data_IF_536713867404
#
_entry.id   IF_536713867404
#
_cell.length_a   1.000
_cell.length_b   1.000
_cell.length_c   1.000
_cell.angle_alpha   90.00
_cell.angle_beta   90.00
_cell.angle_gamma   90.00
#
_symmetry.space_group_name_H-M   'P 1'
#
loop_
_entity.id
_entity.type
_entity.pdbx_description
1 polymer ?
#
# COMPACT_ATOMS: atom_id res chain seq x y z
N UNK A 1 5.65 -18.92 -23.02
CA UNK A 1 4.73 -17.88 -21.75
C UNK A 1 4.93 -18.97 -20.69
N UNK A 2 5.04 -18.93 -19.41
CA UNK A 2 4.69 -19.39 -18.61
C UNK A 2 3.18 -19.34 -17.96
N UNK A 3 2.29 -20.82 -18.38
CA UNK A 3 0.85 -20.61 -18.28
C UNK A 3 -0.06 -19.43 -16.77
N UNK A 4 0.93 -20.06 -15.70
CA UNK A 4 0.87 -19.23 -14.47
C UNK A 4 0.68 -17.85 -15.00
N UNK A 5 1.54 -16.87 -15.85
CA UNK A 5 1.77 -15.55 -15.96
C UNK A 5 0.71 -15.47 -16.81
N UNK A 6 0.26 -15.89 -17.88
CA UNK A 6 -1.20 -15.56 -18.64
C UNK A 6 -1.98 -15.35 -17.89
N UNK A 7 -2.30 -16.71 -17.24
CA UNK A 7 -3.48 -16.68 -16.05
C UNK A 7 -3.95 -15.43 -15.32
N UNK A 8 -2.58 -14.97 -14.88
CA UNK A 8 -2.38 -13.71 -13.63
C UNK A 8 -2.72 -12.35 -14.44
N UNK A 9 -2.23 -12.34 -15.82
CA UNK A 9 -2.67 -11.45 -16.65
C UNK A 9 -3.87 -11.35 -16.95
N UNK A 10 -4.69 -12.22 -17.26
CA UNK A 10 -5.97 -12.15 -17.23
C UNK A 10 -6.77 -12.17 -16.08
N UNK A 11 -6.28 -12.14 -14.75
CA UNK A 11 -6.96 -11.72 -13.76
C UNK A 11 -6.97 -10.40 -13.57
N UNK A 12 -5.46 -10.04 -13.69
CA UNK A 12 -5.04 -8.71 -13.57
C UNK A 12 -6.13 -7.79 -14.76
N UNK A 13 -6.31 -8.22 -15.93
CA UNK A 13 -6.95 -7.12 -16.88
C UNK A 13 -8.74 -7.26 -16.57
N UNK A 14 -9.13 -8.10 -15.42
CA UNK A 14 -10.67 -8.31 -15.01
C UNK A 14 -10.55 -7.93 -13.91
N UNK A 15 -9.37 -7.08 -13.33
CA UNK A 15 -9.55 -6.30 -12.18
C UNK A 15 -10.86 -5.25 -12.16
N UNK A 16 -11.99 -5.44 -11.66
CA UNK A 16 -12.71 -3.87 -11.60
C UNK A 16 -12.29 -2.31 -11.37
N UNK A 17 -13.38 -1.98 -11.83
CA UNK A 17 -12.63 -0.28 -11.68
C UNK A 17 -13.04 0.00 -10.45
N UNK A 18 -12.54 0.54 -9.47
CA UNK A 18 -12.74 0.81 -8.16
C UNK A 18 -12.61 2.12 -8.24
N UNK A 19 -13.81 3.40 -8.05
CA UNK A 19 -13.05 4.44 -8.60
C UNK A 19 -12.55 5.22 -8.18
N UNK A 20 -12.34 5.08 -6.52
CA UNK A 20 -10.97 6.12 -5.42
C UNK A 20 -10.29 5.06 -4.90
N UNK A 21 -9.05 4.38 -5.45
CA UNK A 21 -8.00 3.56 -4.49
C UNK A 21 -6.76 4.32 -4.17
N UNK A 22 -6.69 3.31 -2.05
CA UNK A 22 -5.60 4.06 -2.23
C UNK A 22 -5.05 2.26 -1.26
N UNK A 23 -3.09 2.03 -1.32
CA UNK A 23 -2.92 1.27 -1.13
C UNK A 23 -2.27 0.95 -0.21
N UNK A 24 -2.29 0.15 1.18
CA UNK A 24 -1.95 0.67 2.32
C UNK A 24 -0.60 -1.00 2.68
N UNK A 25 0.45 -0.29 2.36
CA UNK A 25 1.70 -1.56 2.51
C UNK A 25 2.41 -1.39 3.84
N UNK A 26 2.77 -2.63 4.71
CA UNK A 26 2.97 -2.91 5.63
C UNK A 26 3.26 -4.16 6.09
N UNK A 27 4.10 -4.80 7.61
CA UNK A 27 4.15 -5.50 8.32
C UNK A 27 3.19 -6.80 8.25
N UNK A 28 2.98 -7.53 7.96
CA UNK A 28 2.52 -9.06 8.23
C UNK A 28 2.08 -9.37 9.15
N UNK A 29 3.28 -9.40 10.36
CA UNK A 29 3.82 -9.83 11.68
C UNK A 29 3.64 -9.00 12.80
N UNK A 30 2.91 -7.50 12.81
CA UNK A 30 2.37 -6.99 13.72
C UNK A 30 1.38 -7.25 14.13
N UNK A 31 0.99 -7.52 15.31
CA UNK A 31 0.00 -8.15 16.47
C UNK A 31 -1.38 -7.13 16.44
N UNK A 32 -2.80 -7.88 16.14
CA UNK A 32 -3.51 -6.63 16.17
C UNK A 32 -3.42 -5.66 17.38
N UNK A 33 -3.04 -5.47 18.04
CA UNK A 33 -2.92 -4.78 19.68
C UNK A 33 -1.84 -3.74 19.38
N UNK A 34 -0.76 -3.93 17.92
CA UNK A 34 -0.09 -2.98 18.15
C UNK A 34 -0.49 -1.45 17.88
N UNK A 35 0.52 -0.77 17.75
CA UNK A 35 -0.17 0.75 17.88
C UNK A 35 -0.40 1.18 16.47
N UNK A 36 0.60 0.70 15.14
CA UNK A 36 0.60 1.06 13.85
C UNK A 36 -0.39 0.09 13.55
N UNK A 37 -0.89 -0.87 13.62
CA UNK A 37 -2.43 -2.05 13.33
C UNK A 37 -3.34 -0.74 13.74
N UNK A 38 -3.63 -0.58 15.12
CA UNK A 38 -4.96 0.44 15.33
C UNK A 38 -4.60 2.02 14.71
N UNK A 39 -3.40 2.74 13.97
CA UNK A 39 -3.59 3.63 13.11
C UNK A 39 -3.69 3.37 12.07
N UNK A 40 -3.23 2.23 11.48
CA UNK A 40 -3.72 1.53 9.90
C UNK A 40 -5.52 1.35 9.81
N UNK A 41 -5.86 0.67 11.01
CA UNK A 41 -7.37 0.52 11.00
C UNK A 41 -8.13 1.73 10.91
N UNK A 42 -7.84 2.76 12.20
CA UNK A 42 -8.57 4.18 12.15
C UNK A 42 -8.04 5.04 11.00
N UNK A 43 -6.98 4.75 10.00
CA UNK A 43 -6.87 5.46 8.72
C UNK A 43 -7.59 5.22 7.52
N UNK A 44 -7.44 3.99 7.74
CA UNK A 44 -8.57 3.30 6.28
C UNK A 44 -9.78 3.16 6.35
N UNK A 45 -10.78 3.24 7.68
CA UNK A 45 -11.83 3.54 8.24
C UNK A 45 -12.11 4.93 7.34
N UNK A 46 -11.20 5.88 8.11
CA UNK A 46 -11.69 7.26 7.89
C UNK A 46 -11.15 7.62 5.70
N UNK A 47 -10.46 6.83 5.05
CA UNK A 47 -10.27 6.48 4.00
C UNK A 47 -12.02 6.38 3.31
N UNK A 48 -12.38 4.85 3.90
CA UNK A 48 -13.09 4.63 3.34
C UNK A 48 -14.58 5.54 3.56
N UNK A 49 -14.91 6.01 5.15
CA UNK A 49 -15.65 6.89 4.91
C UNK A 49 -15.74 8.11 3.75
N UNK A 50 -14.93 8.37 3.27
CA UNK A 50 -14.40 9.14 2.19
C UNK A 50 -14.24 9.38 0.88
N UNK A 51 -14.85 7.84 0.51
CA UNK A 51 -15.04 6.96 -0.74
C UNK A 51 -14.05 6.20 -1.26
N UNK A 52 -12.75 6.37 -0.72
CA UNK A 52 -11.83 5.64 -0.89
C UNK A 52 -12.47 4.25 -1.05
N UNK A 53 -11.54 3.09 -1.70
CA UNK A 53 -11.51 1.99 -1.79
C UNK A 53 -9.93 1.35 -1.38
N UNK A 54 -10.11 0.54 -0.16
CA UNK A 54 -8.75 0.32 0.65
C UNK A 54 -8.24 -0.95 -0.13
N UNK A 55 -6.75 -0.96 -0.77
CA UNK A 55 -6.15 -1.95 -1.17
C UNK A 55 -5.38 -2.46 -0.52
N UNK A 56 -4.84 -3.72 -0.06
CA UNK A 56 -3.91 -4.27 0.46
C UNK A 56 -3.63 -5.48 -0.02
N UNK A 57 -2.36 -6.08 0.37
CA UNK A 57 -1.90 -7.31 0.09
C UNK A 57 -2.68 -8.47 0.77
N UNK A 58 -3.92 -7.92 1.59
CA UNK A 58 -4.98 -9.19 1.81
C UNK A 58 -4.61 -10.36 3.18
N UNK A 59 -2.99 -9.84 3.83
CA UNK A 59 -2.89 -11.27 4.65
C UNK A 59 -2.90 -10.52 6.22
N UNK A 60 -2.09 -10.52 7.23
CA UNK A 60 -2.22 -10.30 8.53
C UNK A 60 -1.71 -8.98 8.63
N UNK A 61 -1.58 -8.54 10.22
CA UNK A 61 -0.88 -7.36 10.56
C UNK A 61 -1.26 -6.14 10.07
N UNK A 62 -1.04 -5.42 9.35
CA UNK A 62 -1.40 -3.80 8.77
C UNK A 62 -2.24 -4.02 7.63
N UNK A 63 -2.50 -5.07 6.73
CA UNK A 63 -2.69 -5.60 5.83
C UNK A 63 -4.50 -5.62 6.48
N UNK A 64 -4.27 -6.70 7.13
CA UNK A 64 -5.37 -7.16 8.09
C UNK A 64 -6.43 -6.13 8.61
N UNK A 65 -5.51 -5.12 9.22
CA UNK A 65 -5.78 -4.03 9.94
C UNK A 65 -6.61 -3.06 9.30
N UNK A 66 -5.57 -2.34 8.07
CA UNK A 66 -6.37 -1.47 6.74
C UNK A 66 -7.50 -2.36 6.11
N UNK A 67 -7.86 -3.64 5.97
CA UNK A 67 -9.06 -4.34 5.54
C UNK A 67 -10.58 -4.04 6.55
N UNK A 68 -9.84 -4.35 7.50
CA UNK A 68 -10.60 -4.03 9.15
C UNK A 68 -11.80 -2.77 9.16
N UNK A 69 -10.05 -1.96 8.85
CA UNK A 69 -10.77 -0.21 9.08
C UNK A 69 -12.00 0.08 7.83
N UNK A 70 -11.73 -0.47 6.78
CA UNK A 70 -12.44 -0.38 5.25
C UNK A 70 -13.54 -1.02 5.63
N UNK A 71 -13.46 -1.97 5.55
CA UNK A 71 -14.85 -2.71 5.99
C UNK A 71 -16.07 -2.83 7.04
N UNK A 72 -15.82 -1.83 8.34
CA UNK A 72 -16.29 -1.31 9.13
C UNK A 72 -16.88 0.34 8.66
N UNK A 73 -16.63 0.45 7.56
CA UNK A 73 -16.62 1.69 7.23
C UNK A 73 -17.87 1.72 6.43
N UNK A 74 -19.47 2.37 7.43
CA UNK A 74 -20.90 2.49 6.47
C UNK A 74 -20.65 3.02 5.41
N UNK A 75 -20.54 1.98 4.55
CA UNK A 75 -20.21 2.34 2.09
C UNK A 75 -21.61 1.85 1.91
N UNK A 76 -21.79 2.11 0.95
CA UNK A 76 -23.10 1.42 -0.03
C UNK A 76 -21.93 0.69 -1.43
N UNK A 77 -20.71 0.02 -1.26
CA UNK A 77 -19.61 0.06 -2.57
C UNK A 77 -18.69 -0.79 -1.79
N UNK A 78 -17.79 -1.80 -2.20
CA UNK A 78 -16.80 -1.83 -1.77
C UNK A 78 -15.30 -1.07 -1.19
N UNK A 79 -15.04 -1.51 -0.36
CA UNK A 79 -14.21 -0.49 0.45
C UNK A 79 -12.81 -1.29 0.77
N UNK A 80 -13.04 -2.54 0.84
CA UNK A 80 -11.69 -3.47 1.00
C UNK A 80 -11.25 -4.75 -0.12
N UNK A 81 -10.26 -4.25 -0.50
CA UNK A 81 -9.94 -5.23 -1.31
C UNK A 81 -8.58 -5.71 -1.24
N UNK A 82 -8.39 -7.20 -1.22
CA UNK A 82 -7.18 -7.89 -0.74
C UNK A 82 -6.69 -8.55 -2.79
N UNK A 83 -5.18 -8.06 -2.92
CA UNK A 83 -4.63 -8.71 -3.74
C UNK A 83 -3.48 -9.78 -2.85
N UNK A 84 -3.51 -10.77 -3.10
CA UNK A 84 -2.96 -12.07 -2.03
C UNK A 84 -2.00 -12.60 -3.24
N UNK A 85 -1.46 -13.13 -2.68
CA UNK A 85 0.00 -13.72 -3.12
C UNK A 85 0.24 -15.61 -3.12
N UNK A 86 0.20 -16.17 -3.73
CA UNK A 86 0.14 -17.96 -3.42
C UNK A 86 1.37 -18.28 -2.86
N UNK A 87 1.64 -18.47 -1.46
CA UNK A 87 2.85 -19.07 -0.93
C UNK A 87 2.31 -20.37 -0.84
N UNK A 88 3.96 -21.57 -0.61
CA UNK A 88 3.98 -22.64 -0.24
C UNK A 88 3.74 -23.07 1.48
N UNK A 89 3.92 -21.92 1.78
CA UNK A 89 3.48 -21.80 3.42
C UNK A 89 2.55 -21.02 3.91
N UNK A 90 1.48 -20.99 3.48
CA UNK A 90 0.36 -20.50 4.28
C UNK A 90 0.04 -18.79 4.78
N UNK A 91 -0.11 -18.00 3.52
CA UNK A 91 -0.65 -16.61 3.99
C UNK A 91 -2.27 -16.44 3.69
N UNK A 92 -3.22 -16.70 4.69
CA UNK A 92 -4.31 -17.02 4.60
C UNK A 92 -5.23 -15.86 4.28
N UNK A 93 -6.10 -15.30 3.25
CA UNK A 93 -6.57 -13.72 3.69
C UNK A 93 -7.26 -14.16 4.92
N UNK A 94 -7.34 -12.55 4.81
CA UNK A 94 -7.71 -12.07 6.36
C UNK A 94 -9.62 -12.16 5.93
N UNK A 95 -10.52 -12.09 6.93
CA UNK A 95 -11.80 -11.95 7.29
C UNK A 95 -12.39 -10.82 6.54
N UNK A 96 -11.93 -9.47 6.71
CA UNK A 96 -12.43 -8.02 6.48
C UNK A 96 -12.21 -8.03 5.12
N UNK A 97 -12.15 -8.79 3.89
CA UNK A 97 -11.93 -8.60 2.70
C UNK A 97 -13.20 -8.54 1.74
N UNK A 98 -13.84 -7.63 1.14
CA UNK A 98 -15.02 -7.82 -0.16
C UNK A 98 -14.84 -8.41 -1.25
N UNK A 99 -13.51 -8.02 -1.59
CA UNK A 99 -13.33 -8.35 -3.29
C UNK A 99 -11.34 -8.46 -3.29
N UNK A 100 -11.45 -9.92 -3.74
CA UNK A 100 -9.55 -10.31 -3.84
C UNK A 100 -9.73 -11.42 -5.00
N UNK A 101 -8.39 -11.25 -5.27
CA UNK A 101 -7.42 -12.09 -6.14
C UNK A 101 -6.20 -12.47 -5.75
N UNK A 102 -5.80 -13.85 -5.73
CA UNK A 102 -4.60 -14.32 -5.27
C UNK A 102 -4.02 -14.82 -6.85
N UNK A 103 -2.55 -14.19 -6.71
CA UNK A 103 -2.01 -14.39 -7.83
C UNK A 103 -0.88 -15.22 -7.31
N UNK A 104 -0.18 -16.00 -8.74
CA UNK A 104 0.67 -17.05 -8.49
C UNK A 104 2.17 -16.21 -8.84
N UNK A 105 1.90 -14.90 -9.73
CA UNK A 105 3.14 -14.48 -9.81
C UNK A 105 3.45 -13.25 -8.72
N UNK A 106 4.57 -12.81 -7.87
CA UNK A 106 5.05 -11.52 -7.60
C UNK A 106 4.59 -10.52 -8.41
N UNK A 107 5.07 -10.39 -9.44
CA UNK A 107 5.24 -9.22 -10.32
C UNK A 107 4.08 -8.50 -10.49
N UNK A 108 3.13 -9.37 -11.14
CA UNK A 108 1.50 -9.05 -11.56
C UNK A 108 0.58 -8.85 -10.38
N UNK A 109 1.09 -10.01 -9.29
CA UNK A 109 0.55 -8.86 -7.50
C UNK A 109 0.73 -7.45 -7.57
N UNK A 110 2.13 -7.40 -7.74
CA UNK A 110 2.32 -6.13 -7.30
C UNK A 110 1.83 -4.78 -8.28
N UNK A 111 2.07 -5.22 -9.83
CA UNK A 111 1.14 -4.65 -10.33
C UNK A 111 -0.45 -3.93 -10.58
N UNK A 112 -1.25 -5.10 -9.64
CA UNK A 112 -2.20 -4.84 -9.60
C UNK A 112 -2.25 -3.98 -7.74
N UNK A 113 -1.47 -3.84 -7.16
CA UNK A 113 -1.24 -3.40 -6.15
C UNK A 113 -1.09 -1.82 -6.72
N UNK A 114 -0.65 -1.68 -7.00
CA UNK A 114 0.28 -0.49 -7.36
C UNK A 114 -0.81 0.77 -8.64
N UNK A 115 -0.99 -0.49 -9.72
CA UNK A 115 -1.56 0.58 -11.07
C UNK A 115 -2.83 1.31 -10.67
N UNK A 116 -3.56 0.78 -9.77
CA UNK A 116 -4.82 1.19 -9.72
C UNK A 116 -4.83 2.47 -8.80
N UNK A 117 -3.79 2.25 -7.91
CA UNK A 117 -3.75 3.33 -6.52
C UNK A 117 -3.56 4.69 -7.34
N UNK A 118 -3.97 5.93 -6.51
CA UNK A 118 -4.22 6.92 -6.43
C UNK A 118 -3.32 7.40 -5.61
N UNK A 119 -3.14 6.75 -4.22
CA UNK A 119 -1.93 7.35 -2.98
C UNK A 119 -1.92 5.76 -2.59
N UNK A 120 -0.27 6.27 -1.67
CA UNK A 120 -0.09 5.38 -0.77
C UNK A 120 0.09 5.20 0.63
N UNK A 121 -0.29 4.13 1.52
CA UNK A 121 0.00 4.57 2.79
C UNK A 121 1.10 3.46 3.02
N UNK A 122 2.43 3.70 3.64
CA UNK A 122 3.13 2.82 3.96
C UNK A 122 3.61 2.58 5.36
N UNK A 123 3.37 1.48 6.62
CA UNK A 123 3.37 1.43 7.51
C UNK A 123 4.74 0.57 7.95
N UNK A 124 4.96 0.63 8.91
CA UNK A 124 6.52 -0.30 9.39
C UNK A 124 6.40 -1.53 8.78
N UNK A 125 7.53 -2.28 8.28
CA UNK A 125 7.31 -3.75 7.45
C UNK A 125 8.76 -3.86 7.06
N UNK A 126 8.92 -5.12 6.69
CA UNK A 126 10.22 -6.14 6.36
C UNK A 126 10.56 -5.74 4.64
N UNK A 127 11.28 -6.59 4.45
CA UNK A 127 11.90 -6.62 2.51
C UNK A 127 10.43 -6.49 1.96
N UNK A 128 9.17 -6.97 2.13
CA UNK A 128 8.35 -6.90 1.22
C UNK A 128 7.42 -5.61 1.11
N UNK A 129 7.79 -4.78 2.35
CA UNK A 129 7.14 -3.32 2.06
C UNK A 129 8.09 -2.65 1.78
N UNK A 130 9.56 -2.77 1.44
CA UNK A 130 10.55 -2.02 1.24
C UNK A 130 10.85 -2.27 -0.01
N UNK A 131 10.39 -3.53 -1.35
CA UNK A 131 10.48 -3.89 -1.78
C UNK A 131 9.21 -2.97 -2.96
N UNK A 132 7.92 -3.16 -2.16
CA UNK A 132 6.77 -2.23 -2.40
C UNK A 132 7.32 -0.80 -2.69
N UNK A 133 7.44 -0.10 -1.12
CA UNK A 133 8.19 1.07 -1.05
C UNK A 133 9.15 1.29 -2.31
N UNK A 134 10.16 1.01 -2.58
CA UNK A 134 10.86 1.28 -3.27
C UNK A 134 10.67 1.20 -5.15
N UNK A 135 9.48 0.35 -5.19
CA UNK A 135 8.71 0.49 -6.64
C UNK A 135 7.86 1.66 -6.93
N UNK A 136 7.05 1.76 -5.90
CA UNK A 136 6.14 3.03 -5.52
C UNK A 136 7.37 4.57 -5.93
N UNK A 137 8.24 4.18 -5.40
CA UNK A 137 9.18 5.54 -5.69
C UNK A 137 9.77 5.65 -6.92
N UNK A 138 10.49 4.54 -7.90
CA UNK A 138 10.98 4.79 -8.91
C UNK A 138 9.80 4.94 -9.90
N UNK A 139 8.32 4.12 -10.07
CA UNK A 139 7.31 4.84 -10.73
C UNK A 139 7.52 6.17 -10.83
N UNK A 140 7.50 6.85 -9.55
CA UNK A 140 7.33 8.15 -9.36
C UNK A 140 8.91 9.00 -9.44
N UNK A 141 9.49 8.53 -9.87
CA UNK A 141 10.64 9.20 -10.11
C UNK A 141 10.68 9.46 -11.60
N UNK A 142 10.62 7.87 -12.21
CA UNK A 142 10.46 8.19 -13.36
C UNK A 142 8.92 8.70 -13.87
N UNK A 143 8.08 9.74 -13.64
CA UNK A 143 7.23 10.08 -13.97
C UNK A 143 6.09 9.03 -14.38
N UNK A 144 6.21 7.98 -14.35
CA UNK A 144 5.19 7.00 -14.42
C UNK A 144 3.63 7.49 -13.49
N UNK A 145 4.15 7.37 -12.27
CA UNK A 145 2.94 7.87 -11.40
C UNK A 145 3.53 9.13 -10.72
N UNK A 146 3.22 10.28 -11.69
CA UNK A 146 4.09 11.90 -11.17
C UNK A 146 3.37 12.57 -10.40
N UNK A 147 2.47 12.12 -9.90
CA UNK A 147 1.01 13.20 -8.62
C UNK A 147 0.73 12.19 -8.09
N UNK A 148 1.03 11.13 -7.48
CA UNK A 148 1.05 9.85 -6.54
C UNK A 148 1.07 10.61 -5.71
N UNK A 149 0.59 10.92 -3.80
CA UNK A 149 1.25 10.88 -2.75
C UNK A 149 1.51 9.87 -2.13
N UNK A 150 2.75 9.67 -1.74
CA UNK A 150 2.75 8.55 -0.81
C UNK A 150 3.51 8.49 0.73
N UNK A 151 2.57 8.02 1.37
CA UNK A 151 2.95 8.51 2.88
C UNK A 151 3.88 7.66 3.66
N UNK A 152 5.01 7.80 4.41
CA UNK A 152 5.66 6.61 5.43
C UNK A 152 4.90 6.98 6.68
N UNK A 153 3.75 6.61 7.13
CA UNK A 153 3.52 6.32 8.38
C UNK A 153 4.97 5.53 9.56
N UNK A 154 4.66 6.49 10.46
CA UNK A 154 5.63 6.14 12.08
C UNK A 154 7.36 6.92 11.68
N UNK A 155 7.41 8.12 12.21
CA UNK A 155 8.73 8.90 11.42
C UNK A 155 9.59 8.47 12.63
N UNK A 156 9.37 7.23 14.07
CA UNK A 156 10.68 6.77 14.51
C UNK A 156 10.81 5.57 13.47
N UNK A 157 10.25 5.25 13.08
CA UNK A 157 10.76 3.52 12.23
C UNK A 157 11.47 4.65 11.38
N UNK A 158 10.79 5.17 10.24
CA UNK A 158 11.25 5.72 8.67
C UNK A 158 12.68 6.94 8.72
N UNK A 159 12.72 7.01 10.07
CA UNK A 159 13.66 8.30 10.10
C UNK A 159 15.26 7.53 9.45
N UNK A 160 15.34 6.00 9.74
CA UNK A 160 16.89 5.34 9.82
C UNK A 160 16.51 5.55 7.39
N UNK A 161 15.63 5.16 7.52
CA UNK A 161 15.23 5.33 5.54
C UNK A 161 15.61 6.82 5.32
N UNK A 162 15.13 7.60 5.69
CA UNK A 162 15.31 8.97 5.39
C UNK A 162 16.62 9.55 5.67
N UNK A 163 17.27 9.39 6.35
CA UNK A 163 18.80 9.51 6.38
C UNK A 163 19.37 8.29 5.54
N UNK A 164 19.38 7.26 5.36
CA UNK A 164 19.84 7.02 4.43
C UNK A 164 19.70 7.34 2.68
N UNK A 165 18.45 7.68 2.11
CA UNK A 165 18.44 8.35 1.18
C UNK A 165 18.89 9.71 0.91
N UNK A 166 18.86 10.56 2.29
CA UNK A 166 19.49 11.80 2.43
C UNK A 166 20.90 11.74 2.17
N UNK A 167 21.72 10.90 3.30
CA UNK A 167 23.01 11.03 3.63
C UNK A 167 23.94 9.74 3.02
N UNK A 168 23.25 9.16 2.10
CA UNK A 168 23.66 8.33 1.28
C UNK A 168 23.45 8.21 -0.35
N UNK A 169 22.48 7.86 -0.53
CA UNK A 169 21.58 7.63 -2.29
C UNK A 169 21.84 9.49 -2.85
N UNK A 170 21.35 10.37 -2.10
CA UNK A 170 21.64 11.86 -2.45
C UNK A 170 22.46 12.28 -2.43
N UNK A 171 23.91 12.38 -1.19
CA UNK A 171 24.75 12.86 -1.45
C UNK A 171 25.95 11.88 -2.17
N UNK A 172 25.72 10.61 -2.76
CA UNK A 172 26.47 9.76 -3.70
C UNK A 172 26.30 10.07 -4.90
N UNK A 173 25.34 11.14 -5.31
CA UNK A 173 24.65 11.22 -6.70
C UNK A 173 23.89 10.46 -7.21
N UNK A 174 23.67 9.71 -6.67
CA UNK A 174 22.74 7.88 -7.41
C UNK A 174 20.98 8.45 -7.44
N UNK A 175 20.63 9.43 -6.99
CA UNK A 175 19.23 9.69 -7.34
C UNK A 175 19.82 11.28 -7.11
N UNK A 176 18.52 12.11 -7.88
CA UNK A 176 18.65 13.84 -8.22
C UNK A 176 18.26 14.11 -6.94
N UNK A 177 18.37 15.69 -7.06
CA UNK A 177 17.66 16.51 -5.80
C UNK A 177 16.05 16.96 -6.44
N UNK A 178 15.62 16.67 -4.77
CA UNK A 178 14.49 16.20 -5.29
C UNK A 178 13.49 15.34 -5.14
N UNK A 179 14.15 13.82 -5.65
CA UNK A 179 13.96 12.81 -5.10
C UNK A 179 14.20 12.13 -3.79
N UNK A 180 14.47 12.82 -3.12
CA UNK A 180 14.17 12.76 -1.30
C UNK A 180 12.98 13.20 -0.71
N UNK A 181 12.36 13.90 -1.93
CA UNK A 181 10.63 14.98 -1.29
C UNK A 181 9.77 13.98 -1.94
N UNK A 182 9.65 12.83 -2.46
CA UNK A 182 8.56 11.99 -3.29
C UNK A 182 8.08 11.83 -2.35
N UNK A 183 8.63 11.47 -1.27
CA UNK A 183 7.75 10.86 -0.18
C UNK A 183 7.46 11.89 1.23
N UNK A 184 6.14 11.59 1.67
CA UNK A 184 6.31 12.09 2.94
C UNK A 184 6.34 11.52 4.36
N UNK A 185 7.35 11.67 5.09
CA UNK A 185 6.97 10.94 6.33
C UNK A 185 5.77 11.71 7.36
N UNK A 186 5.30 10.87 7.88
CA UNK A 186 4.10 11.85 9.02
C UNK A 186 3.37 11.01 10.34
N UNK A 187 3.54 11.32 11.15
CA UNK A 187 2.81 10.85 12.22
C UNK A 187 0.99 11.49 12.44
N UNK A 188 0.19 12.06 11.45
CA UNK A 188 -0.83 12.78 11.26
C UNK A 188 -1.90 12.19 10.42
N UNK A 189 -2.52 11.94 10.67
CA UNK A 189 -3.67 10.84 10.23
C UNK A 189 -5.07 12.13 9.63
N UNK A 190 -4.60 12.85 9.99
CA UNK A 190 -5.58 13.97 9.69
C UNK A 190 -4.92 14.95 8.25
N UNK A 191 -3.43 15.05 8.77
CA UNK A 191 -2.83 15.37 7.27
C UNK A 191 -3.28 14.35 5.89
N UNK A 192 -3.24 12.98 6.12
CA UNK A 192 -3.29 12.04 5.29
C UNK A 192 -4.38 12.58 4.55
N UNK A 193 -5.74 12.43 5.46
CA UNK A 193 -7.16 12.59 4.79
C UNK A 193 -7.08 14.10 3.97
N UNK A 194 -6.92 14.88 4.72
CA UNK A 194 -6.79 16.15 4.08
C UNK A 194 -6.48 16.32 2.79
N UNK A 195 -5.08 15.49 2.73
CA UNK A 195 -4.14 15.65 1.18
C UNK A 195 -4.93 14.63 0.25
N UNK A 196 -5.29 13.37 0.78
CA UNK A 196 -6.25 12.79 -0.02
C UNK A 196 -7.27 13.19 -0.36
N UNK A 197 -8.26 14.33 0.05
CA UNK A 197 -9.77 14.77 -0.41
C UNK A 197 -9.36 15.79 -1.24
N UNK A 198 -8.28 16.36 -1.70
CA UNK A 198 -7.60 16.86 -2.71
C UNK A 198 -7.44 16.42 -4.02
N UNK A 199 -7.51 15.19 -3.69
CA UNK A 199 -7.12 13.78 -5.50
C UNK A 199 -8.38 13.37 -5.79
#
# INVERSE_FOLDING_TARGET
MDKKISQDLEKFANIPDFKKTITFFGSARLKKDDFYCQQAKILAQKCAENDFCVISGGGGGIMQAANEGAFNADANSIKSVGFNIFLPHEQKLNNFIEYSITFESLAIRKMALIEKSLAFVIFPGGFGTLDELCEVLTLKQLEFKKNVPIFLFGSKFWRGFDEFVRNSLLKQEVISQGDELKYKITDDLDFIINTLKEI
#
